data_IF_562377594469
#
_entry.id   IF_562377594469
#
_cell.length_a   1.000
_cell.length_b   1.000
_cell.length_c   1.000
_cell.angle_alpha   90.00
_cell.angle_beta   90.00
_cell.angle_gamma   90.00
#
_symmetry.space_group_name_H-M   'P 1'
#
loop_
_entity.id
_entity.type
_entity.pdbx_description
1 polymer ?
#
# COMPACT_ATOMS: atom_id res chain seq x y z
N UNK A 1 -6.03 18.15 -20.46
CA UNK A 1 -4.53 18.04 -20.34
C UNK A 1 -3.88 18.68 -21.53
N UNK A 2 -2.87 19.83 -21.33
CA UNK A 2 -2.59 20.92 -22.81
C UNK A 2 -2.45 20.29 -24.05
N UNK A 3 -2.49 21.19 -25.17
CA UNK A 3 -2.45 20.87 -26.65
C UNK A 3 -0.88 20.95 -26.95
N UNK A 4 -0.30 21.34 -26.01
CA UNK A 4 1.08 21.74 -26.21
C UNK A 4 2.00 20.77 -26.36
N UNK A 5 1.64 19.63 -26.02
CA UNK A 5 2.65 18.47 -25.47
C UNK A 5 2.48 17.72 -26.69
N UNK A 6 3.86 17.38 -27.01
CA UNK A 6 3.68 15.86 -28.11
C UNK A 6 3.39 14.26 -27.03
N UNK A 7 2.45 14.40 -26.72
CA UNK A 7 2.11 12.96 -25.99
C UNK A 7 2.29 11.84 -26.43
N UNK A 8 2.81 11.28 -27.95
CA UNK A 8 3.26 9.99 -28.50
C UNK A 8 5.41 10.06 -28.04
N UNK A 9 5.61 10.80 -27.50
CA UNK A 9 7.03 11.15 -27.52
C UNK A 9 7.40 10.47 -25.83
N UNK A 10 5.85 10.90 -25.17
CA UNK A 10 6.03 10.59 -23.47
C UNK A 10 5.85 9.45 -23.19
N UNK A 11 4.10 9.13 -23.95
CA UNK A 11 4.14 7.83 -23.61
C UNK A 11 5.22 6.81 -22.92
N UNK A 12 6.02 6.46 -24.38
CA UNK A 12 6.76 4.86 -24.19
C UNK A 12 7.94 5.16 -22.86
N UNK A 13 7.82 6.25 -22.14
CA UNK A 13 8.06 6.40 -20.86
C UNK A 13 7.19 6.14 -19.59
N UNK A 14 5.77 5.58 -19.98
CA UNK A 14 5.35 4.84 -18.84
C UNK A 14 5.17 3.37 -19.26
N UNK A 15 4.97 2.69 -18.17
CA UNK A 15 5.29 1.07 -18.60
C UNK A 15 4.00 0.91 -19.05
N UNK A 16 4.01 -0.05 -20.36
CA UNK A 16 2.85 -0.54 -21.38
C UNK A 16 1.86 -1.29 -20.25
N UNK A 17 2.18 -2.18 -19.08
CA UNK A 17 0.93 -2.63 -18.01
C UNK A 17 0.34 -0.78 -17.68
N UNK A 18 0.72 -0.28 -17.21
CA UNK A 18 -0.48 1.14 -16.37
C UNK A 18 -1.19 1.64 -18.03
N UNK A 19 -0.30 1.81 -19.17
CA UNK A 19 -1.18 2.03 -20.09
C UNK A 19 -2.61 0.79 -20.55
N UNK A 20 -2.45 -0.46 -20.54
CA UNK A 20 -3.27 -1.46 -20.61
C UNK A 20 -4.39 -1.38 -19.54
N UNK A 21 -4.08 -1.00 -18.59
CA UNK A 21 -4.60 -1.01 -17.33
C UNK A 21 -5.70 0.20 -17.50
N UNK A 22 -5.16 1.11 -17.80
CA UNK A 22 -5.90 2.34 -17.85
C UNK A 22 -7.17 2.53 -19.27
N UNK A 23 -6.30 1.72 -20.63
CA UNK A 23 -7.40 0.89 -21.77
C UNK A 23 -8.57 0.34 -21.45
N UNK A 24 -8.02 -0.42 -20.66
CA UNK A 24 -9.26 -1.89 -20.07
C UNK A 24 -10.41 -1.12 -19.00
N UNK A 25 -10.23 -0.37 -18.52
CA UNK A 25 -10.86 0.78 -17.49
C UNK A 25 -12.27 1.59 -18.29
N UNK A 26 -10.73 2.40 -18.75
CA UNK A 26 -11.56 3.97 -19.22
C UNK A 26 -12.07 3.63 -21.18
N UNK A 27 -11.63 2.26 -21.59
CA UNK A 27 -11.94 2.14 -22.99
C UNK A 27 -10.71 1.86 -23.78
N UNK A 28 -10.75 1.15 -24.81
CA UNK A 28 -9.57 0.74 -25.53
C UNK A 28 -9.53 1.71 -26.70
N UNK A 29 -10.05 2.51 -26.90
CA UNK A 29 -9.89 3.68 -28.27
C UNK A 29 -9.33 5.22 -27.53
N UNK A 30 -9.02 5.34 -26.40
CA UNK A 30 -8.46 6.31 -26.07
C UNK A 30 -6.83 6.72 -26.45
N UNK A 31 -7.09 7.93 -26.65
CA UNK A 31 -5.85 8.66 -27.49
C UNK A 31 -4.56 8.53 -26.43
N UNK A 32 -3.54 9.25 -26.92
CA UNK A 32 -2.37 9.45 -25.98
C UNK A 32 -2.58 10.30 -24.84
N UNK A 33 -2.86 11.44 -25.77
CA UNK A 33 -3.64 12.51 -25.05
C UNK A 33 -4.27 12.25 -23.44
N UNK A 34 -5.35 11.43 -23.41
CA UNK A 34 -6.37 10.66 -22.85
C UNK A 34 -5.51 9.96 -21.75
N UNK A 35 -5.03 8.91 -22.39
CA UNK A 35 -4.34 8.16 -21.60
C UNK A 35 -2.80 8.54 -20.38
N UNK A 36 -2.48 9.18 -21.20
CA UNK A 36 -1.52 10.43 -20.22
C UNK A 36 -2.54 11.32 -19.04
N UNK A 37 -3.63 11.68 -19.58
CA UNK A 37 -4.31 12.40 -18.80
C UNK A 37 -4.87 11.73 -17.43
N UNK A 38 -5.42 10.43 -17.84
CA UNK A 38 -6.13 9.79 -17.00
C UNK A 38 -5.09 9.11 -16.18
N UNK A 39 -3.48 8.81 -16.25
CA UNK A 39 -2.44 8.21 -15.77
C UNK A 39 -2.17 9.18 -14.87
N UNK A 40 -2.03 10.62 -15.32
CA UNK A 40 -1.25 11.62 -13.85
C UNK A 40 -2.53 12.08 -12.79
N UNK A 41 -3.83 12.22 -13.69
CA UNK A 41 -4.75 12.13 -12.51
C UNK A 41 -4.95 10.82 -11.24
N UNK A 42 -4.90 9.67 -11.90
CA UNK A 42 -5.09 8.39 -11.02
C UNK A 42 -3.57 8.70 -10.27
N UNK A 43 -2.53 9.28 -10.97
CA UNK A 43 -1.51 9.65 -9.42
C UNK A 43 -1.90 10.62 -8.54
N UNK A 44 -2.22 11.65 -8.99
CA UNK A 44 -2.83 12.51 -8.13
C UNK A 44 -4.05 11.87 -7.17
N UNK A 45 -5.23 11.53 -7.19
CA UNK A 45 -6.20 10.47 -6.60
C UNK A 45 -5.27 9.83 -6.12
N UNK A 46 -4.69 9.38 -6.12
CA UNK A 46 -3.77 8.16 -5.33
C UNK A 46 -3.09 8.89 -4.35
N UNK A 47 -2.71 9.92 -4.50
CA UNK A 47 -1.75 10.45 -3.29
C UNK A 47 -2.77 11.39 -2.60
N UNK A 48 -3.90 11.70 -2.91
CA UNK A 48 -4.70 12.42 -2.02
C UNK A 48 -5.22 10.87 -0.82
N UNK A 49 -5.45 9.91 -1.33
CA UNK A 49 -6.22 9.05 -0.55
C UNK A 49 -5.09 8.57 0.60
N UNK A 50 -3.65 8.11 -0.08
CA UNK A 50 -2.64 7.87 0.70
C UNK A 50 -2.64 8.43 2.23
N UNK A 51 -2.50 9.49 2.59
CA UNK A 51 -2.49 10.10 3.84
C UNK A 51 -3.39 9.69 4.66
N UNK A 52 -4.67 9.80 4.05
CA UNK A 52 -6.26 9.23 4.72
C UNK A 52 -6.15 7.88 5.63
N UNK A 53 -5.47 6.96 4.36
CA UNK A 53 -5.38 5.68 4.73
C UNK A 53 -4.45 5.12 5.83
N UNK A 54 -3.31 6.09 6.19
CA UNK A 54 -2.00 6.39 6.56
C UNK A 54 -2.55 6.10 8.02
N UNK A 55 -3.32 7.38 8.06
CA UNK A 55 -3.53 8.18 9.44
C UNK A 55 -4.97 7.01 10.29
N UNK A 56 -5.44 6.20 9.46
CA UNK A 56 -6.50 5.41 9.51
C UNK A 56 -5.95 3.89 10.15
N UNK A 57 -4.67 3.77 9.55
CA UNK A 57 -3.81 2.73 9.78
C UNK A 57 -3.50 2.94 11.38
N UNK A 58 -2.86 3.71 11.79
CA UNK A 58 -1.78 3.83 12.90
C UNK A 58 -3.05 4.54 13.86
N UNK A 59 -4.06 4.90 13.70
CA UNK A 59 -5.08 5.10 14.51
C UNK A 59 -5.60 3.85 14.79
N UNK A 60 -6.16 2.81 14.26
CA UNK A 60 -6.27 1.86 14.50
C UNK A 60 -5.57 0.83 15.24
N UNK A 61 -4.19 0.86 14.61
CA UNK A 61 -3.02 0.22 14.79
C UNK A 61 -2.93 0.85 16.85
N UNK A 62 -2.98 1.68 16.86
CA UNK A 62 -2.89 2.79 18.13
C UNK A 62 -3.91 2.28 19.33
N UNK A 63 -5.20 2.45 18.66
CA UNK A 63 -6.46 1.61 19.42
C UNK A 63 -6.30 0.44 20.00
N UNK A 64 -6.12 -0.60 18.78
CA UNK A 64 -6.13 -2.12 19.42
C UNK A 64 -4.99 -1.40 20.10
N UNK A 65 -3.44 -1.44 20.01
CA UNK A 65 -2.51 -1.99 20.72
C UNK A 65 -2.75 -1.80 22.16
N UNK A 66 -3.38 0.01 22.35
CA UNK A 66 -3.76 0.39 23.31
C UNK A 66 -4.49 -0.86 24.62
N UNK A 67 -5.94 -1.14 23.66
CA UNK A 67 -6.69 -1.93 24.41
C UNK A 67 -6.19 -3.26 24.72
N UNK A 68 -5.22 -4.01 23.85
CA UNK A 68 -4.98 -5.05 24.07
C UNK A 68 -4.01 -5.65 24.58
N UNK A 69 -3.05 -4.36 25.07
CA UNK A 69 -2.42 -4.07 26.14
C UNK A 69 -2.74 -4.50 27.10
N UNK A 70 -4.08 -3.95 27.46
CA UNK A 70 -4.70 -3.64 28.82
C UNK A 70 -5.36 -4.80 29.08
N UNK A 71 -5.73 -5.41 28.25
CA UNK A 71 -6.34 -6.65 28.52
C UNK A 71 -5.69 -8.20 28.76
N UNK A 72 -4.31 -8.33 28.03
CA UNK A 72 -3.40 -9.40 27.50
C UNK A 72 -1.84 -8.81 27.77
N UNK A 73 -1.48 -8.19 28.16
CA UNK A 73 -0.04 -7.34 28.51
C UNK A 73 0.40 -6.90 27.22
N UNK A 74 2.28 -6.63 27.83
CA UNK A 74 2.72 -5.61 26.88
C UNK A 74 3.47 -6.68 25.32
N UNK A 75 2.63 -7.94 25.75
CA UNK A 75 3.08 -8.33 24.37
C UNK A 75 1.86 -9.33 23.41
N UNK A 76 1.12 -8.86 23.84
CA UNK A 76 -0.52 -9.54 23.10
C UNK A 76 -0.69 -9.97 22.15
N UNK A 77 0.48 -8.88 20.99
CA UNK A 77 0.41 -9.83 19.72
C UNK A 77 1.32 -11.15 19.61
N UNK A 78 1.92 -11.86 20.40
CA UNK A 78 2.73 -13.11 20.57
C UNK A 78 1.57 -14.03 20.63
N UNK A 79 0.49 -13.79 21.07
CA UNK A 79 -0.74 -14.31 21.63
C UNK A 79 -1.87 -14.55 20.93
N UNK A 80 -1.55 -13.76 19.07
CA UNK A 80 -2.29 -13.91 18.35
C UNK A 80 -2.04 -15.37 17.08
N UNK A 81 -3.11 -16.01 17.08
CA UNK A 81 -2.98 -17.38 16.20
C UNK A 81 -2.73 -16.47 14.67
N UNK A 82 -1.52 -17.19 14.37
CA UNK A 82 -1.02 -17.27 12.91
C UNK A 82 -1.83 -18.60 12.23
N UNK A 83 -2.28 -18.49 11.25
CA UNK A 83 -2.93 -19.49 9.62
C UNK A 83 -1.68 -20.26 9.10
N UNK A 84 -0.97 -21.68 9.69
CA UNK A 84 -0.06 -21.14 8.76
C UNK A 84 -0.32 -22.14 7.42
N UNK A 85 -1.57 -22.54 7.33
CA UNK A 85 -1.91 -23.03 5.79
C UNK A 85 -1.93 -22.09 4.59
N UNK A 86 -1.77 -20.49 4.96
CA UNK A 86 -1.41 -19.67 4.23
C UNK A 86 -0.07 -19.55 3.56
N UNK A 87 -0.01 -19.55 1.97
CA UNK A 87 1.27 -19.05 1.52
C UNK A 87 2.16 -17.97 2.26
N UNK A 88 3.28 -17.87 2.29
CA UNK A 88 3.60 -16.39 3.10
C UNK A 88 3.84 -16.48 4.47
N UNK A 89 3.16 -17.60 4.87
CA UNK A 89 3.05 -17.50 6.48
C UNK A 89 4.33 -17.50 7.82
N UNK A 90 5.33 -17.78 6.75
CA UNK A 90 7.07 -17.74 7.36
C UNK A 90 7.17 -16.21 7.59
N UNK A 91 7.13 -15.42 6.38
CA UNK A 91 7.44 -14.22 6.47
C UNK A 91 6.86 -13.17 7.52
N UNK A 92 5.43 -13.63 7.66
CA UNK A 92 4.89 -12.83 8.84
C UNK A 92 5.58 -13.50 9.98
N UNK A 93 5.51 -14.75 10.40
CA UNK A 93 6.14 -15.33 11.89
C UNK A 93 8.07 -14.39 12.03
N UNK A 94 8.46 -14.44 10.81
CA UNK A 94 10.18 -13.87 10.67
C UNK A 94 9.78 -12.72 11.21
N UNK A 95 9.15 -12.05 10.78
CA UNK A 95 8.62 -10.40 11.23
C UNK A 95 8.48 -9.98 12.62
N UNK A 96 7.53 -10.57 12.90
CA UNK A 96 7.22 -10.86 14.44
C UNK A 96 8.47 -11.44 15.31
N UNK A 97 9.16 -12.28 14.85
CA UNK A 97 10.34 -12.79 15.55
C UNK A 97 11.64 -11.56 15.44
N UNK A 98 11.64 -10.97 14.60
CA UNK A 98 12.02 -9.75 14.48
C UNK A 98 11.85 -8.93 15.11
N UNK A 99 10.50 -8.23 15.60
CA UNK A 99 10.20 -7.01 16.35
C UNK A 99 10.46 -7.54 18.01
N UNK A 100 10.36 -8.86 18.11
CA UNK A 100 10.83 -9.24 19.57
C UNK A 100 12.07 -9.46 19.89
N UNK A 101 12.65 -9.67 18.87
CA UNK A 101 14.51 -9.61 19.46
C UNK A 101 14.29 -8.21 19.67
N UNK A 102 14.24 -7.34 18.76
CA UNK A 102 14.40 -5.96 18.67
C UNK A 102 13.70 -4.79 20.28
N UNK A 103 12.97 -5.67 20.41
CA UNK A 103 12.12 -4.73 21.99
C UNK A 103 12.89 -5.95 23.02
N UNK A 104 13.34 -6.95 23.17
CA UNK A 104 14.09 -8.04 23.93
C UNK A 104 15.74 -6.81 23.85
N UNK A 105 16.20 -6.00 22.75
CA UNK A 105 17.54 -5.65 22.65
C UNK A 105 17.37 -3.60 23.25
N UNK A 106 15.97 -3.15 22.99
CA UNK A 106 15.84 -1.56 23.47
C UNK A 106 15.54 -1.75 24.99
N UNK A 107 14.91 -3.19 25.80
CA UNK A 107 14.54 -3.02 26.55
C UNK A 107 14.55 -4.07 27.82
N UNK A 108 15.83 -4.56 27.81
CA UNK A 108 17.05 -5.19 28.28
C UNK A 108 18.30 -4.28 28.66
#
# INVERSE_FOLDING_TARGET
MPNTIHYPHVIPFISQGKINAIKSTFGNNLSDRECYGIYIWSQKASSAIYPLLQQLEVTLRNSIDKEATKLIGQKWWDNVYTDTSKSKHGDFIHNINKAKKRYENEFK
#
